data_IF_091682662971
#
_entry.id   IF_091682662971
#
_cell.length_a   1.000
_cell.length_b   1.000
_cell.length_c   1.000
_cell.angle_alpha   90.00
_cell.angle_beta   90.00
_cell.angle_gamma   90.00
#
_symmetry.space_group_name_H-M   'P 1'
#
loop_
_entity.id
_entity.type
_entity.pdbx_description
1 polymer ?
#
# COMPACT_ATOMS: atom_id res chain seq x y z
N UNK A 1 -5.08 -19.98 -26.51
CA UNK A 1 -5.16 -18.97 -26.15
C UNK A 1 -4.15 -17.89 -26.47
N UNK A 2 -3.93 -17.14 -27.29
CA UNK A 2 -2.19 -16.67 -27.27
C UNK A 2 -2.12 -15.05 -26.60
N UNK A 3 -1.41 -14.94 -25.90
CA UNK A 3 -1.49 -13.61 -25.29
C UNK A 3 0.00 -12.74 -25.76
N UNK A 4 -1.09 -11.77 -26.09
CA UNK A 4 0.54 -10.44 -27.04
C UNK A 4 1.08 -10.02 -25.43
N UNK A 5 1.95 -10.09 -25.51
CA UNK A 5 3.12 -8.46 -25.26
C UNK A 5 3.54 -7.49 -25.78
N UNK A 6 3.30 -6.33 -25.00
CA UNK A 6 3.71 -5.15 -25.43
C UNK A 6 4.75 -4.49 -24.41
N UNK A 7 5.81 -4.34 -25.10
CA UNK A 7 7.19 -3.91 -24.27
C UNK A 7 7.03 -2.94 -24.51
N UNK A 8 7.37 -1.67 -23.74
CA UNK A 8 8.15 -0.40 -23.66
C UNK A 8 9.38 0.01 -22.15
N UNK A 9 10.45 -0.18 -22.63
CA UNK A 9 11.69 0.47 -21.97
C UNK A 9 11.52 1.85 -21.19
N UNK A 10 11.98 1.83 -19.96
CA UNK A 10 13.15 1.78 -19.92
C UNK A 10 13.27 2.15 -18.25
N UNK A 11 14.64 2.02 -17.90
CA UNK A 11 15.33 1.65 -16.71
C UNK A 11 15.10 1.42 -15.18
N UNK A 12 15.81 0.32 -14.92
CA UNK A 12 16.11 -0.57 -14.02
C UNK A 12 15.03 -1.07 -12.65
N UNK A 13 13.76 -0.48 -12.85
CA UNK A 13 12.54 -0.54 -12.08
C UNK A 13 11.54 -2.41 -12.06
N UNK A 14 12.36 -2.91 -12.52
CA UNK A 14 11.15 -3.79 -13.67
C UNK A 14 11.65 -5.58 -12.82
N UNK A 15 11.78 -6.02 -11.96
CA UNK A 15 12.26 -7.26 -11.69
C UNK A 15 10.93 -7.47 -10.87
N UNK A 16 10.00 -6.97 -10.14
CA UNK A 16 8.59 -8.03 -8.76
C UNK A 16 7.87 -6.96 -9.30
N UNK A 17 7.89 -5.84 -9.74
CA UNK A 17 6.49 -5.33 -10.10
C UNK A 17 5.96 -5.90 -11.57
N UNK A 18 6.40 -6.60 -12.66
CA UNK A 18 6.19 -7.81 -13.38
C UNK A 18 5.36 -9.09 -13.11
N UNK A 19 5.48 -9.44 -11.82
CA UNK A 19 5.07 -10.46 -11.35
C UNK A 19 3.72 -10.47 -10.23
N UNK A 20 3.17 -8.88 -10.07
CA UNK A 20 2.06 -8.16 -9.40
C UNK A 20 0.75 -8.68 -9.94
N UNK A 21 0.38 -10.15 -9.79
CA UNK A 21 -0.79 -10.27 -10.61
C UNK A 21 -2.08 -9.02 -9.98
N UNK A 22 -2.55 -7.73 -10.80
CA UNK A 22 -3.16 -6.43 -10.27
C UNK A 22 -4.29 -7.13 -10.28
N UNK A 23 -4.98 -8.21 -10.84
CA UNK A 23 -6.53 -8.89 -10.27
C UNK A 23 -6.39 -9.48 -9.25
N UNK A 24 -5.45 -9.66 -8.26
CA UNK A 24 -5.20 -10.41 -7.25
C UNK A 24 -4.97 -9.17 -5.89
N UNK A 25 -4.80 -8.09 -6.26
CA UNK A 25 -4.18 -7.25 -5.40
C UNK A 25 -5.42 -6.65 -4.77
N UNK A 26 -5.64 -6.83 -3.18
CA UNK A 26 -7.09 -6.13 -2.85
C UNK A 26 -6.66 -4.51 -2.61
N UNK A 27 -5.26 -4.33 -1.97
CA UNK A 27 -4.99 -3.35 -1.41
C UNK A 27 -3.60 -2.41 -1.89
N UNK A 28 -3.23 -1.78 -2.75
CA UNK A 28 -1.68 -0.96 -2.41
C UNK A 28 -1.65 0.05 -1.89
N UNK A 29 -0.91 0.41 -0.75
CA UNK A 29 -0.21 1.57 -0.23
C UNK A 29 1.21 2.17 -0.24
N UNK A 30 0.78 2.72 -0.59
CA UNK A 30 2.84 3.72 -0.51
C UNK A 30 2.56 4.91 0.24
N UNK A 31 3.57 5.24 0.62
CA UNK A 31 3.80 6.42 1.55
C UNK A 31 5.29 7.11 0.94
N UNK A 32 5.72 8.01 0.20
CA UNK A 32 6.25 9.47 -0.35
C UNK A 32 6.96 9.88 0.47
N UNK A 33 8.43 10.02 0.80
CA UNK A 33 8.89 10.91 1.33
C UNK A 33 8.79 12.58 0.85
N UNK A 34 9.19 13.21 1.78
CA UNK A 34 8.99 14.98 1.28
C UNK A 34 10.17 15.42 1.59
N UNK A 35 11.13 15.60 0.55
CA UNK A 35 13.05 15.93 0.13
C UNK A 35 13.44 15.37 1.17
N UNK A 36 13.27 14.19 0.60
CA UNK A 36 14.04 12.58 1.48
C UNK A 36 14.18 12.67 2.67
N UNK A 37 13.10 13.16 3.27
CA UNK A 37 13.12 13.33 4.91
C UNK A 37 11.89 11.90 5.27
N UNK A 38 12.20 10.99 5.61
CA UNK A 38 11.38 10.15 6.68
C UNK A 38 10.98 8.25 5.22
N UNK A 39 10.34 7.14 5.53
CA UNK A 39 10.54 6.35 5.01
C UNK A 39 10.02 6.51 3.74
N UNK A 40 10.44 5.76 2.25
CA UNK A 40 9.47 5.60 1.50
C UNK A 40 9.42 4.02 1.49
N UNK A 41 7.63 3.59 0.98
CA UNK A 41 7.76 2.08 1.16
C UNK A 41 6.19 1.93 -0.12
N UNK A 42 6.37 0.53 -0.85
CA UNK A 42 5.26 0.08 -1.10
C UNK A 42 4.61 -1.07 0.00
N UNK A 43 3.55 -0.89 0.00
CA UNK A 43 2.60 -2.40 0.44
C UNK A 43 1.72 -2.76 -0.31
N UNK A 44 1.53 -4.08 -0.73
CA UNK A 44 0.43 -4.72 -1.40
C UNK A 44 0.09 -5.76 -0.69
N UNK A 45 -1.43 -5.85 -0.12
CA UNK A 45 -2.36 -6.79 0.42
C UNK A 45 -2.92 -7.36 -1.16
N UNK A 46 -3.04 -8.95 -0.88
CA UNK A 46 -3.34 -9.71 -1.48
C UNK A 46 -4.65 -10.48 -1.49
N UNK A 47 -5.73 -10.39 -2.18
CA UNK A 47 -6.87 -11.19 -1.21
C UNK A 47 -7.02 -12.54 -0.73
N UNK A 48 -5.54 -13.04 -1.19
CA UNK A 48 -5.72 -14.59 -0.56
C UNK A 48 -4.83 -13.78 1.02
N UNK A 49 -4.67 -12.70 1.48
CA UNK A 49 -3.56 -12.59 2.51
C UNK A 49 -2.38 -12.16 2.57
N UNK A 50 -2.09 -12.45 1.66
CA UNK A 50 -0.43 -12.26 1.35
C UNK A 50 0.06 -10.56 1.73
N UNK A 51 1.28 -10.23 1.93
CA UNK A 51 1.54 -9.19 1.80
C UNK A 51 2.85 -9.00 1.36
N UNK A 52 3.02 -7.95 0.51
CA UNK A 52 4.51 -7.92 0.43
C UNK A 52 4.78 -5.78 0.66
N UNK A 53 5.60 -5.81 1.72
CA UNK A 53 6.23 -4.56 2.01
C UNK A 53 7.78 -4.62 0.91
N UNK A 54 8.06 -3.26 0.62
CA UNK A 54 9.25 -2.81 -0.26
C UNK A 54 9.14 -1.31 0.07
N UNK A 55 10.48 -0.93 1.08
CA UNK A 55 11.28 -0.10 1.40
C UNK A 55 11.89 0.41 0.04
N UNK A 56 11.88 1.60 -0.18
CA UNK A 56 12.42 2.38 -1.32
C UNK A 56 13.61 3.75 -0.84
N UNK A 57 14.78 3.09 -1.22
CA UNK A 57 15.36 4.23 -0.77
C UNK A 57 15.83 4.88 -2.53
N UNK A 58 16.24 5.95 -2.45
CA UNK A 58 16.38 6.84 -3.55
C UNK A 58 17.21 6.58 -4.74
N UNK A 59 18.52 5.49 -4.63
CA UNK A 59 18.91 4.51 -5.23
C UNK A 59 18.88 2.98 -4.82
N UNK A 60 18.24 2.85 -4.37
CA UNK A 60 18.33 0.77 -3.91
C UNK A 60 16.78 0.87 -3.40
N UNK A 61 16.52 -0.97 -4.10
CA UNK A 61 15.16 -1.37 -3.19
C UNK A 61 15.88 -1.83 -1.72
N UNK A 62 15.20 -1.03 -0.77
CA UNK A 62 15.65 -1.63 0.29
C UNK A 62 14.76 -2.71 1.14
N UNK A 63 14.64 -2.79 1.90
CA UNK A 63 14.04 -4.04 2.56
C UNK A 63 12.66 -4.77 2.19
N UNK A 64 13.06 -5.89 1.82
CA UNK A 64 11.96 -6.35 1.32
C UNK A 64 10.62 -7.58 2.84
N UNK A 65 9.79 -7.32 2.66
CA UNK A 65 8.98 -7.93 3.73
C UNK A 65 8.18 -8.42 3.05
N UNK A 66 7.77 -9.99 3.46
CA UNK A 66 6.80 -10.68 3.07
C UNK A 66 6.19 -11.49 4.23
N UNK A 67 4.68 -10.96 4.32
CA UNK A 67 3.80 -11.72 5.54
C UNK A 67 2.53 -12.13 5.52
N UNK A 68 1.94 -12.88 6.08
CA UNK A 68 0.68 -13.23 5.62
C UNK A 68 -0.53 -12.68 6.81
N UNK A 69 -1.48 -11.77 6.54
CA UNK A 69 -2.44 -11.50 7.42
C UNK A 69 -3.68 -12.68 7.78
N UNK A 70 -4.37 -12.47 8.50
CA UNK A 70 -5.47 -13.38 9.20
C UNK A 70 -6.61 -13.19 8.29
N UNK A 71 -7.62 -14.19 8.03
CA UNK A 71 -8.87 -14.04 7.10
C UNK A 71 -9.50 -12.74 7.58
N UNK A 72 -9.50 -12.44 9.52
CA UNK A 72 -10.48 -11.48 9.86
C UNK A 72 -9.72 -10.16 9.57
N UNK A 73 -8.67 -10.49 9.50
CA UNK A 73 -7.37 -9.16 9.56
C UNK A 73 -8.07 -8.71 8.02
N UNK A 74 -8.48 -9.34 7.11
CA UNK A 74 -8.21 -9.24 5.54
C UNK A 74 -9.89 -8.53 5.33
N UNK A 75 -10.80 -9.46 6.08
CA UNK A 75 -11.96 -9.15 6.23
C UNK A 75 -12.41 -7.96 6.59
N UNK A 76 -11.75 -7.59 8.12
CA UNK A 76 -11.78 -5.97 8.83
C UNK A 76 -11.85 -5.37 7.96
N UNK A 77 -10.61 -5.25 7.39
CA UNK A 77 -9.89 -4.33 6.64
C UNK A 77 -10.33 -4.17 5.27
N UNK A 78 -11.05 -4.65 4.64
CA UNK A 78 -12.09 -4.78 3.65
C UNK A 78 -13.32 -3.97 3.69
N UNK A 79 -13.91 -4.08 4.90
CA UNK A 79 -15.25 -3.71 5.62
C UNK A 79 -14.69 -2.09 5.40
N UNK A 80 -13.83 -2.35 5.85
CA UNK A 80 -13.46 -0.30 6.35
C UNK A 80 -12.89 -0.01 5.23
N UNK A 81 -12.57 -0.22 4.28
CA UNK A 81 -12.29 0.55 2.91
C UNK A 81 -13.40 0.19 2.19
N UNK A 82 -14.60 -0.39 2.23
CA UNK A 82 -16.00 0.11 1.06
C UNK A 82 -16.74 0.63 2.20
N UNK A 83 -15.94 1.39 3.18
CA UNK A 83 -17.33 1.98 3.74
C UNK A 83 -16.73 2.95 3.74
N UNK A 84 -15.26 3.34 4.13
CA UNK A 84 -15.01 4.90 3.79
C UNK A 84 -14.28 5.13 2.65
N UNK A 85 -13.77 4.68 1.88
CA UNK A 85 -13.28 4.79 0.33
C UNK A 85 -14.49 5.55 -0.05
N UNK A 86 -15.66 5.62 -0.30
CA UNK A 86 -17.02 5.81 -1.13
C UNK A 86 -17.60 6.86 -0.33
N UNK A 87 -16.48 7.83 0.31
CA UNK A 87 -17.15 9.22 0.81
C UNK A 87 -16.31 10.02 0.90
N UNK A 88 -14.82 9.79 0.65
CA UNK A 88 -13.75 10.31 0.57
C UNK A 88 -13.42 11.70 -0.05
N UNK A 89 -13.97 12.94 0.51
CA UNK A 89 -13.43 13.88 -0.74
C UNK A 89 -11.92 14.42 -1.24
N UNK A 90 -11.78 14.92 -2.13
CA UNK A 90 -10.39 15.03 -2.54
C UNK A 90 -9.52 15.82 -1.58
N UNK A 91 -8.50 15.24 -0.80
CA UNK A 91 -7.50 15.95 0.40
C UNK A 91 -7.00 17.34 -0.81
N UNK A 92 -6.70 18.40 -0.39
CA UNK A 92 -5.66 19.47 -1.10
C UNK A 92 -4.21 18.82 -1.07
N UNK A 93 -3.95 18.93 -1.99
CA UNK A 93 -2.07 19.06 -2.30
C UNK A 93 -1.94 20.12 -1.40
N UNK A 94 -0.67 19.46 -0.29
CA UNK A 94 0.14 20.47 1.17
C UNK A 94 1.16 20.47 0.63
N UNK A 95 2.10 21.29 -0.25
CA UNK A 95 3.42 21.15 -0.57
C UNK A 95 4.17 21.47 0.40
N UNK A 96 5.23 20.32 0.21
CA UNK A 96 6.26 20.03 1.85
C UNK A 96 5.76 19.12 2.85
N UNK A 97 4.92 18.43 2.61
CA UNK A 97 4.28 17.27 3.58
C UNK A 97 4.11 15.49 2.47
N UNK A 98 4.95 14.94 3.14
CA UNK A 98 4.74 12.96 2.77
C UNK A 98 3.43 13.33 2.03
N UNK A 99 3.49 12.86 0.61
CA UNK A 99 2.26 12.07 0.25
C UNK A 99 1.92 10.43 0.37
N UNK A 100 0.40 9.85 0.86
CA UNK A 100 0.24 8.29 1.08
C UNK A 100 -0.38 8.73 0.02
N UNK A 101 -0.66 7.45 -0.71
CA UNK A 101 -1.14 7.30 -1.81
C UNK A 101 -1.89 5.30 -1.35
N UNK A 102 -3.40 5.63 -1.53
CA UNK A 102 -4.24 4.61 -1.19
C UNK A 102 -4.82 3.92 -2.86
N UNK A 103 -4.70 2.96 -3.08
CA UNK A 103 -5.38 2.43 -4.36
C UNK A 103 -6.32 0.83 -3.96
N UNK A 104 -7.42 1.32 -4.09
CA UNK A 104 -8.56 0.26 -3.81
C UNK A 104 -9.68 -0.54 -4.68
N UNK A 105 -9.44 -1.83 -5.30
CA UNK A 105 -11.10 -1.81 -6.53
C UNK A 105 -10.52 -0.98 -7.59
N UNK A 106 -9.47 -0.35 -7.96
CA UNK A 106 -8.93 1.01 -8.99
C UNK A 106 -9.43 1.82 -9.31
N UNK A 107 -9.62 2.21 -7.85
CA UNK A 107 -9.93 4.00 -8.02
C UNK A 107 -8.49 4.26 -6.23
N UNK A 108 -7.87 5.19 -6.69
CA UNK A 108 -6.51 5.68 -6.68
C UNK A 108 -6.54 7.24 -5.36
N UNK A 109 -6.55 7.33 -4.16
CA UNK A 109 -6.72 8.61 -3.07
C UNK A 109 -5.40 8.89 -2.94
N UNK A 110 -5.05 10.09 -3.04
CA UNK A 110 -3.81 10.66 -2.72
C UNK A 110 -4.47 11.24 -1.51
N UNK A 111 -3.32 11.35 -0.24
CA UNK A 111 -3.28 12.32 0.75
C UNK A 111 -2.36 12.36 1.72
N UNK A 112 -2.55 13.14 2.39
CA UNK A 112 -1.60 13.99 3.56
C UNK A 112 -1.90 13.01 4.54
N UNK A 113 -0.93 12.20 5.83
CA UNK A 113 -1.50 11.20 6.96
C UNK A 113 -1.41 12.24 8.23
N UNK A 114 -0.73 13.53 8.42
CA UNK A 114 -0.72 14.50 8.92
C UNK A 114 -1.79 15.25 9.38
N UNK A 115 -2.87 15.48 8.20
CA UNK A 115 -4.15 16.17 8.35
C UNK A 115 -4.99 15.73 7.67
N UNK A 116 -5.19 14.10 7.61
CA UNK A 116 -6.55 13.64 7.23
C UNK A 116 -7.32 13.15 8.68
N UNK A 117 -8.66 13.54 8.84
CA UNK A 117 -9.32 12.97 9.74
C UNK A 117 -10.41 12.18 9.61
N UNK A 118 -10.73 11.61 10.54
CA UNK A 118 -12.25 10.64 10.31
C UNK A 118 -11.85 9.37 9.42
N UNK A 119 -12.80 8.98 8.74
CA UNK A 119 -12.95 7.80 8.17
C UNK A 119 -11.60 7.05 7.40
N UNK A 120 -10.96 8.14 6.77
CA UNK A 120 -9.73 8.10 6.25
C UNK A 120 -8.74 7.59 7.17
N UNK A 121 -8.33 8.64 8.15
CA UNK A 121 -7.66 8.31 9.23
C UNK A 121 -8.03 6.96 9.79
N UNK A 122 -8.88 5.92 10.21
CA UNK A 122 -9.20 5.42 10.53
C UNK A 122 -8.43 4.08 9.69
N UNK A 123 -8.61 4.09 8.29
CA UNK A 123 -8.47 3.37 7.34
C UNK A 123 -6.47 3.43 7.23
N UNK A 124 -5.65 4.50 7.56
CA UNK A 124 -4.61 4.86 7.85
C UNK A 124 -4.10 4.18 8.92
N UNK A 125 -4.65 4.37 10.30
CA UNK A 125 -4.05 4.05 11.32
C UNK A 125 -4.36 2.18 11.22
N UNK A 126 -4.92 1.89 10.47
CA UNK A 126 -5.47 0.04 10.64
C UNK A 126 -4.52 -0.43 9.93
N UNK A 127 -4.12 0.20 8.69
CA UNK A 127 -2.51 -0.25 8.15
C UNK A 127 -1.81 0.30 8.55
N UNK A 128 -1.12 1.14 8.86
CA UNK A 128 -0.32 1.28 9.96
C UNK A 128 0.08 -0.20 10.98
N UNK A 129 -0.76 -0.27 11.44
CA UNK A 129 -0.71 -1.15 12.59
C UNK A 129 -0.61 -2.46 12.41
N UNK A 130 -1.06 -2.83 11.25
CA UNK A 130 -0.45 -4.19 10.74
C UNK A 130 0.67 -4.40 10.01
N UNK A 131 0.86 -3.18 9.86
CA UNK A 131 2.68 -3.28 8.89
C UNK A 131 3.36 -3.28 10.15
N UNK A 132 3.59 -2.50 11.46
CA UNK A 132 3.82 -2.52 12.60
C UNK A 132 3.94 -4.32 13.31
N UNK A 133 2.95 -4.42 12.99
CA UNK A 133 2.55 -6.29 13.20
C UNK A 133 3.72 -7.10 12.65
N UNK A 134 3.68 -6.96 11.20
CA UNK A 134 4.83 -7.31 9.90
C UNK A 134 5.85 -7.42 10.27
N UNK A 135 6.45 -6.02 10.50
CA UNK A 135 7.88 -5.33 10.99
C UNK A 135 8.49 -6.02 12.57
N UNK A 136 7.58 -5.84 13.23
CA UNK A 136 7.88 -6.60 14.75
C UNK A 136 7.92 -7.88 14.71
N UNK A 137 7.99 -8.78 13.70
CA UNK A 137 8.08 -10.72 13.39
C UNK A 137 7.13 -11.04 14.33
N UNK A 138 5.94 -10.19 15.15
CA UNK A 138 4.58 -11.55 16.12
C UNK A 138 3.97 -11.83 14.93
N UNK A 139 4.09 -13.63 14.97
CA UNK A 139 3.66 -14.45 14.04
C UNK A 139 2.29 -13.73 14.84
N UNK A 140 1.27 -13.75 13.78
CA UNK A 140 -0.60 -14.22 14.25
C UNK A 140 -0.49 -15.44 14.75
N UNK A 141 -0.77 -15.43 16.23
CA UNK A 141 -1.45 -16.11 17.16
C UNK A 141 -2.27 -17.24 16.16
N UNK A 142 -2.42 -18.41 15.87
CA UNK A 142 -3.33 -19.48 15.77
C UNK A 142 -3.73 -19.58 16.63
#
# INVERSE_FOLDING_TARGET
>A
MTFNFNLFSSDGSRRITNQINQNKVLLHYSKRSCRGIGPEYDLWIFTDGKVLYEEVYESEHGKEIMGVLSREEIYDLTILLKKDLDSSEHVKNVRGFPVTILKFKGRELEYHASIIDGALKTVDNKIEYLLGKLQMGIPALL
#
